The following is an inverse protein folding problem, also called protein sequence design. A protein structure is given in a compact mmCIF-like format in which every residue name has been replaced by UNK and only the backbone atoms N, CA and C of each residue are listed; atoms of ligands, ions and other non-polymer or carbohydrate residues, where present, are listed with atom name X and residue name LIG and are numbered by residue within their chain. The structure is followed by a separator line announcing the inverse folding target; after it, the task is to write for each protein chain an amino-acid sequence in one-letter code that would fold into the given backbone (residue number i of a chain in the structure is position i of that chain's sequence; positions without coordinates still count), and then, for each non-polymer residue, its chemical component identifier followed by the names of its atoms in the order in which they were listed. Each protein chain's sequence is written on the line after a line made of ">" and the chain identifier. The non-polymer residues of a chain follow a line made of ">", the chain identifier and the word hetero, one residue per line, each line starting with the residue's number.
data_IF_648065926430
#
_entry.id   IF_648065926430
#
_cell.length_a   1.000
_cell.length_b   1.000
_cell.length_c   1.000
_cell.angle_alpha   90.00
_cell.angle_beta   90.00
_cell.angle_gamma   90.00
#
_symmetry.space_group_name_H-M   'P 1'
#
loop_
_entity.id
_entity.type
_entity.pdbx_description
1 polymer ?
#
# COMPACT_ATOMS: atom_id res chain seq x y z
N UNK A 1 1.40 18.67 7.10
CA UNK A 1 0.54 19.94 7.01
C UNK A 1 0.83 21.09 5.89
N UNK A 2 1.73 20.94 5.55
CA UNK A 2 2.33 22.04 4.42
C UNK A 2 1.69 21.92 3.05
N UNK A 3 2.66 20.65 2.53
CA UNK A 3 2.01 19.66 1.17
C UNK A 3 0.47 20.18 1.53
N UNK A 4 -0.31 19.06 2.00
CA UNK A 4 -1.56 19.02 1.86
C UNK A 4 -2.29 20.43 1.67
N UNK A 5 -1.99 21.51 2.38
CA UNK A 5 -2.50 22.75 2.46
C UNK A 5 -2.28 23.50 1.09
N UNK A 6 -0.91 23.31 0.64
CA UNK A 6 -0.57 23.91 -0.68
C UNK A 6 -1.63 23.38 -2.20
N UNK A 7 -1.45 21.99 -1.73
CA UNK A 7 -2.39 21.35 -3.01
C UNK A 7 -3.58 21.73 -2.86
N UNK A 8 -4.35 21.98 -1.75
CA UNK A 8 -5.62 22.24 -1.39
C UNK A 8 -5.39 23.81 -1.79
N UNK A 9 -4.95 25.20 -1.72
CA UNK A 9 -4.90 25.77 -2.28
C UNK A 9 -4.68 26.50 -4.02
N UNK A 10 -4.47 25.32 -4.38
CA UNK A 10 -4.24 25.39 -6.11
C UNK A 10 -5.66 24.23 -6.43
N UNK A 11 -6.11 23.72 -5.88
CA UNK A 11 -7.23 23.22 -6.04
C UNK A 11 -8.81 24.00 -5.46
N UNK A 12 -8.36 24.84 -4.91
CA UNK A 12 -9.79 25.76 -4.50
C UNK A 12 -9.60 27.44 -4.81
N UNK A 13 -7.95 27.16 -5.47
CA UNK A 13 -7.86 28.77 -5.83
C UNK A 13 -7.16 29.02 -7.27
N UNK A 14 -6.97 27.89 -7.70
CA UNK A 14 -6.61 27.98 -8.80
C UNK A 14 -4.80 27.71 -8.56
N UNK A 15 -3.93 27.73 -9.75
CA UNK A 15 -2.59 27.54 -9.98
C UNK A 15 -2.20 29.04 -9.62
N UNK A 16 -2.43 30.05 -9.65
CA UNK A 16 -1.54 31.28 -9.59
C UNK A 16 -1.64 31.49 -7.73
N UNK A 17 -1.49 30.71 -6.79
CA UNK A 17 -1.15 30.98 -5.32
C UNK A 17 0.10 30.85 -5.26
N UNK A 18 0.25 31.73 -4.16
CA UNK A 18 1.48 31.78 -2.88
C UNK A 18 2.05 30.44 -2.79
N UNK A 19 3.50 30.45 -3.19
CA UNK A 19 4.21 28.96 -3.00
C UNK A 19 3.98 27.97 -3.81
N UNK A 20 3.09 28.15 -5.14
CA UNK A 20 3.37 27.47 -6.11
C UNK A 20 4.68 26.92 -6.85
N UNK A 21 5.64 27.66 -6.94
CA UNK A 21 7.05 28.34 -7.36
C UNK A 21 7.57 27.27 -6.64
N UNK A 22 7.67 26.85 -5.09
CA UNK A 22 7.95 26.43 -4.18
C UNK A 22 7.65 25.08 -4.03
N UNK A 23 6.75 24.64 -4.61
CA UNK A 23 6.30 23.45 -4.63
C UNK A 23 6.91 22.77 -5.61
N UNK A 24 6.61 23.44 -7.08
CA UNK A 24 7.73 23.24 -8.56
C UNK A 24 9.15 22.48 -8.18
N UNK A 25 9.69 23.37 -7.29
CA UNK A 25 11.19 22.83 -7.20
C UNK A 25 11.08 21.95 -6.01
N UNK A 26 9.94 21.88 -5.34
CA UNK A 26 10.16 20.89 -4.66
C UNK A 26 10.06 19.50 -4.84
N UNK A 27 9.03 19.30 -5.83
CA UNK A 27 8.28 18.18 -6.79
C UNK A 27 9.41 17.88 -7.91
N UNK A 28 9.85 18.76 -8.35
CA UNK A 28 10.75 18.90 -9.39
C UNK A 28 10.21 18.96 -10.76
N UNK A 29 9.14 20.01 -10.74
CA UNK A 29 8.64 20.46 -12.06
C UNK A 29 7.34 20.73 -11.77
N UNK A 30 5.70 21.52 -12.76
CA UNK A 30 4.64 21.73 -12.09
C UNK A 30 3.96 20.31 -12.45
N UNK A 31 4.07 19.35 -13.05
CA UNK A 31 3.17 18.53 -13.14
C UNK A 31 2.55 17.97 -12.13
N UNK A 32 2.66 18.00 -11.15
CA UNK A 32 1.49 17.46 -9.62
C UNK A 32 0.40 18.60 -10.33
N UNK A 33 0.45 20.09 -10.22
CA UNK A 33 -1.07 20.66 -10.41
C UNK A 33 -1.99 20.28 -11.30
N UNK A 34 -1.80 19.97 -12.36
CA UNK A 34 -2.80 18.64 -13.14
C UNK A 34 -3.12 17.72 -12.11
N UNK A 35 -1.96 16.60 -12.42
CA UNK A 35 -2.36 15.54 -11.67
C UNK A 35 -3.06 15.87 -10.15
N UNK A 36 -2.83 16.79 -9.20
CA UNK A 36 -4.27 17.69 -8.17
C UNK A 36 -5.14 18.16 -8.64
N UNK A 37 -5.64 18.73 -9.85
CA UNK A 37 -7.08 18.67 -10.41
C UNK A 37 -7.44 17.87 -11.18
N UNK A 38 -7.10 16.75 -11.70
CA UNK A 38 -7.59 16.00 -11.89
C UNK A 38 -7.63 15.05 -11.04
N UNK A 39 -7.17 14.51 -9.93
CA UNK A 39 -7.44 13.89 -8.76
C UNK A 39 -8.98 14.57 -8.57
N UNK A 40 -8.71 15.63 -8.19
CA UNK A 40 -9.89 16.81 -7.55
C UNK A 40 -11.40 16.34 -8.50
N UNK A 41 -11.31 16.28 -9.48
CA UNK A 41 -12.24 16.08 -10.13
C UNK A 41 -12.99 15.34 -10.99
N UNK A 42 -12.07 13.32 -10.21
CA UNK A 42 -12.63 12.30 -10.30
C UNK A 42 -13.36 11.64 -8.85
N UNK A 43 -12.98 12.60 -8.18
CA UNK A 43 -13.92 12.73 -7.10
C UNK A 43 -14.66 13.50 -6.45
N UNK A 44 -16.05 13.57 -6.96
CA UNK A 44 -17.16 14.47 -6.72
C UNK A 44 -17.61 15.24 -5.37
N UNK A 45 -17.12 15.93 -4.70
CA UNK A 45 -17.15 16.12 -3.10
C UNK A 45 -16.29 15.50 -2.85
N UNK A 46 -14.92 15.67 -3.13
CA UNK A 46 -13.32 15.09 -2.91
C UNK A 46 -12.92 15.95 -2.27
N UNK A 47 -12.12 15.45 -1.44
CA UNK A 47 -11.20 16.14 -0.23
C UNK A 47 -9.20 17.00 -0.69
N UNK A 48 -9.26 17.69 -0.54
CA UNK A 48 -7.64 17.60 -0.92
C UNK A 48 -7.14 16.95 -0.34
N UNK A 49 -7.65 15.86 0.31
CA UNK A 49 -6.41 14.58 0.74
C UNK A 49 -6.45 13.40 -0.32
N UNK A 50 -7.47 13.74 -1.10
CA UNK A 50 -7.16 12.54 -2.44
C UNK A 50 -6.35 13.31 -3.44
N UNK A 51 -5.87 14.45 -3.62
CA UNK A 51 -5.34 15.35 -4.51
C UNK A 51 -3.98 15.45 -3.70
N UNK A 52 -3.99 14.90 -3.06
CA UNK A 52 -2.37 15.14 -2.25
C UNK A 52 -1.83 13.55 -2.56
N UNK A 53 -2.46 12.60 -1.98
CA UNK A 53 -2.47 11.25 -2.13
C UNK A 53 -1.94 10.80 -3.55
N UNK A 54 -2.86 11.38 -4.33
CA UNK A 54 -2.45 11.13 -5.93
C UNK A 54 -0.88 11.71 -6.38
N UNK A 55 -0.77 13.32 -6.22
CA UNK A 55 0.94 13.80 -6.19
C UNK A 55 1.25 13.07 -5.25
N UNK A 56 0.91 12.87 -3.97
CA UNK A 56 2.79 12.07 -3.75
C UNK A 56 3.00 10.71 -4.33
N UNK A 57 1.91 10.29 -4.95
CA UNK A 57 2.14 8.76 -5.66
C UNK A 57 2.79 9.21 -6.85
N UNK A 58 2.69 10.30 -7.71
CA UNK A 58 3.14 10.89 -9.33
C UNK A 58 4.55 11.28 -8.25
N UNK A 59 5.21 11.75 -7.30
CA UNK A 59 6.05 12.27 -6.99
C UNK A 59 6.91 10.95 -6.48
N UNK A 60 6.39 9.96 -5.72
CA UNK A 60 6.81 8.80 -5.75
C UNK A 60 7.38 7.41 -7.08
N UNK A 61 7.03 7.74 -8.11
CA UNK A 61 6.50 6.63 -8.93
C UNK A 61 7.76 7.95 -10.02
N UNK A 62 8.32 9.21 -10.19
CA UNK A 62 9.06 10.05 -10.79
C UNK A 62 10.37 9.58 -9.97
N UNK A 63 10.23 9.51 -8.69
CA UNK A 63 11.48 9.39 -7.17
C UNK A 63 12.01 8.05 -7.98
N UNK A 64 11.20 6.61 -7.92
CA UNK A 64 11.76 5.58 -8.24
C UNK A 64 12.07 5.55 -9.46
N UNK A 65 11.76 5.95 -10.46
CA UNK A 65 12.11 5.95 -12.01
C UNK A 65 12.97 6.93 -12.13
N UNK A 66 13.40 7.76 -11.25
CA UNK A 66 14.42 8.65 -11.38
C UNK A 66 16.31 7.90 -10.84
N UNK A 67 15.78 7.37 -9.44
CA UNK A 67 16.51 6.23 -9.34
C UNK A 67 17.09 5.38 -9.55
N UNK A 68 16.02 4.52 -10.19
CA UNK A 68 16.12 3.29 -11.03
C UNK A 68 16.05 2.34 -9.98
N UNK A 69 15.63 2.29 -8.86
CA UNK A 69 14.42 1.62 -7.58
C UNK A 69 13.42 1.59 -7.56
N UNK A 70 12.96 0.21 -7.01
CA UNK A 70 11.65 0.26 -6.69
C UNK A 70 11.10 1.20 -5.31
N UNK A 71 9.79 1.48 -5.47
CA UNK A 71 9.33 2.47 -4.64
C UNK A 71 7.85 2.05 -3.73
N UNK A 72 7.73 2.69 -2.51
CA UNK A 72 6.55 2.26 -2.20
C UNK A 72 6.36 3.90 -0.94
N UNK A 73 5.10 4.10 -1.22
CA UNK A 73 4.67 4.97 -0.37
C UNK A 73 3.43 4.66 0.72
N UNK A 74 4.05 5.03 1.80
CA UNK A 74 3.10 4.35 2.90
C UNK A 74 2.16 5.67 3.82
N UNK A 75 0.84 5.95 4.04
CA UNK A 75 0.78 6.88 4.56
C UNK A 75 0.77 6.66 6.26
N UNK A 76 1.01 7.36 6.83
CA UNK A 76 1.02 7.12 8.12
C UNK A 76 -0.10 8.60 8.95
N UNK A 77 -1.19 7.65 9.75
CA UNK A 77 -1.99 8.56 9.98
C UNK A 77 -2.02 8.72 11.78
N UNK A 78 -2.82 9.57 12.42
CA UNK A 78 -2.61 9.24 13.91
C UNK A 78 -4.07 8.91 14.35
N UNK A 79 -4.93 8.38 13.33
CA UNK A 79 -6.09 7.49 13.44
C UNK A 79 -6.37 6.44 12.55
N UNK A 80 -7.14 5.44 12.49
CA UNK A 80 -7.06 4.98 11.06
C UNK A 80 -8.34 5.82 10.41
N UNK A 81 -9.38 6.52 10.61
CA UNK A 81 -9.93 7.42 9.64
C UNK A 81 -9.50 9.11 9.43
N UNK A 82 -8.46 8.76 10.03
CA UNK A 82 -7.51 10.67 9.56
C UNK A 82 -7.31 10.52 8.33
N UNK A 83 -7.07 11.65 7.52
CA UNK A 83 -6.04 12.08 7.15
C UNK A 83 -4.65 11.91 7.13
N UNK A 84 -3.93 10.95 6.38
CA UNK A 84 -2.17 10.83 6.68
C UNK A 84 -1.71 12.34 7.01
N UNK A 85 -1.03 12.04 7.94
CA UNK A 85 -0.49 13.67 8.72
C UNK A 85 1.33 13.52 7.97
N UNK A 86 1.32 12.34 7.25
CA UNK A 86 2.81 12.08 6.22
C UNK A 86 2.98 11.39 5.61
N UNK A 87 3.43 10.89 4.23
CA UNK A 87 4.12 9.94 3.69
C UNK A 87 5.44 9.42 4.22
N UNK A 88 5.60 8.40 4.71
CA UNK A 88 6.97 7.53 4.18
C UNK A 88 7.01 6.92 2.96
N UNK A 89 8.03 6.88 2.02
CA UNK A 89 8.54 6.63 1.24
C UNK A 89 9.83 6.00 1.41
N UNK A 90 9.67 4.95 0.77
CA UNK A 90 10.60 3.49 0.97
C UNK A 90 11.39 3.81 -0.55
N UNK A 91 12.51 3.70 -0.93
CA UNK A 91 12.77 3.32 -2.13
C UNK A 91 14.22 2.35 -1.50
N UNK A 92 14.30 1.11 -2.61
CA UNK A 92 15.33 -0.03 -2.57
C UNK A 92 15.65 -0.35 -4.04
N UNK A 93 16.65 -0.81 -4.22
CA UNK A 93 17.12 -1.96 -5.62
C UNK A 93 16.89 -3.36 -4.87
N UNK A 94 16.88 -3.53 -3.94
CA UNK A 94 16.92 -5.30 -3.81
C UNK A 94 15.19 -5.40 -3.17
N UNK A 95 14.62 -6.48 -3.75
CA UNK A 95 13.53 -7.24 -4.08
C UNK A 95 13.58 -7.58 -2.52
N UNK A 96 14.64 -8.55 -1.77
CA UNK A 96 14.57 -8.89 -0.47
C UNK A 96 14.17 -7.45 0.19
N UNK A 97 14.71 -6.34 0.14
CA UNK A 97 14.60 -5.14 1.29
C UNK A 97 12.95 -5.10 1.16
N UNK A 98 12.51 -4.76 -0.05
CA UNK A 98 11.16 -4.97 -0.19
C UNK A 98 10.17 -5.63 0.59
N UNK A 99 10.68 -7.26 0.65
CA UNK A 99 9.90 -8.32 1.14
C UNK A 99 9.95 -8.06 2.71
N UNK A 100 11.10 -7.82 3.41
CA UNK A 100 11.41 -7.37 4.45
C UNK A 100 10.72 -6.56 5.05
N UNK A 101 10.65 -5.28 4.40
CA UNK A 101 9.51 -3.78 4.76
C UNK A 101 8.31 -4.35 4.85
N UNK A 102 7.50 -4.88 3.96
CA UNK A 102 6.27 -5.70 3.69
C UNK A 102 5.91 -5.99 4.97
N UNK A 103 6.96 -7.10 5.69
CA UNK A 103 6.15 -7.86 6.57
C UNK A 103 6.37 -6.89 7.63
N UNK A 104 7.42 -6.04 8.10
CA UNK A 104 7.47 -5.19 9.32
C UNK A 104 6.71 -4.27 9.34
N UNK A 105 6.12 -3.79 8.10
CA UNK A 105 5.10 -2.64 7.78
C UNK A 105 3.59 -3.27 8.48
N UNK A 106 3.45 -4.30 8.14
CA UNK A 106 2.18 -5.09 7.79
C UNK A 106 1.75 -5.54 9.92
N UNK A 107 2.90 -5.95 10.07
CA UNK A 107 2.84 -6.08 11.69
C UNK A 107 2.46 -4.63 12.41
N UNK A 108 3.67 -3.72 12.18
CA UNK A 108 3.78 -2.11 12.55
C UNK A 108 2.12 -2.08 12.60
N UNK A 109 1.32 -2.00 11.06
CA UNK A 109 0.20 -1.57 11.21
C UNK A 109 -0.83 -2.32 12.19
N UNK A 110 -1.05 -3.46 12.39
CA UNK A 110 -1.93 -4.56 13.26
C UNK A 110 -1.73 -3.80 14.62
N UNK A 111 -0.21 -3.79 15.27
CA UNK A 111 0.02 -3.20 16.24
C UNK A 111 -0.54 -2.11 16.57
N UNK A 112 -0.54 -0.99 15.71
CA UNK A 112 -0.73 0.26 15.48
C UNK A 112 -2.33 0.47 15.81
N UNK A 113 -3.00 -0.33 14.78
CA UNK A 113 -4.50 -0.57 15.02
C UNK A 113 -5.01 -0.92 16.24
N UNK A 114 -4.39 -1.95 16.98
CA UNK A 114 -4.50 -2.28 18.30
C UNK A 114 -4.66 -1.10 19.44
N UNK A 115 -3.49 -0.61 18.85
CA UNK A 115 -3.05 0.57 20.07
C UNK A 115 -4.42 1.99 20.03
N UNK A 116 -4.86 2.14 18.22
CA UNK A 116 -5.34 3.47 18.06
C UNK A 116 -6.43 3.21 17.98
N UNK A 117 -7.01 1.55 17.22
CA UNK A 117 -8.40 1.67 16.66
C UNK A 117 -9.38 1.95 17.36
N UNK A 118 -10.80 1.68 17.05
CA UNK A 118 -11.99 1.92 18.01
C UNK A 118 -12.04 1.57 18.95
N UNK A 119 -11.73 1.76 19.86
CA UNK A 119 -11.95 1.23 21.66
C UNK A 119 -13.21 1.20 22.11
N UNK A 120 -14.01 0.27 22.45
CA UNK A 120 -15.66 0.22 22.61
C UNK A 120 -15.22 1.30 24.12
N UNK A 121 -15.65 1.68 24.26
CA UNK A 121 -15.69 2.24 25.60
C UNK A 121 -17.13 2.09 26.13
N UNK A 122 -18.31 1.74 25.94
CA UNK A 122 -19.78 0.81 25.71
C UNK A 122 -19.59 -0.44 26.66
N UNK A 123 -18.14 -1.27 26.36
CA UNK A 123 -18.14 -2.66 26.82
C UNK A 123 -18.09 -3.38 27.84
N UNK A 124 -18.00 -2.03 28.53
CA UNK A 124 -18.64 -2.88 30.59
C UNK A 124 -19.88 -3.23 30.81
N UNK A 125 -20.83 -3.67 29.41
CA UNK A 125 -21.65 -4.02 29.35
C UNK A 125 -22.08 -5.48 28.38
N UNK A 126 -21.29 -5.50 27.34
CA UNK A 126 -21.60 -6.94 26.29
C UNK A 126 -21.38 -7.91 27.27
N UNK A 127 -22.37 -8.46 27.09
CA UNK A 127 -22.78 -10.43 26.86
C UNK A 127 -21.47 -11.14 26.14
N UNK A 128 -20.76 -10.22 25.12
CA UNK A 128 -20.23 -11.40 23.93
C UNK A 128 -18.92 -10.19 23.70
N UNK A 129 -17.62 -10.70 24.12
CA UNK A 129 -16.22 -9.60 23.53
C UNK A 129 -16.27 -9.74 22.02
N UNK A 130 -16.98 -8.18 21.83
CA UNK A 130 -16.71 -8.11 20.47
C UNK A 130 -15.07 -7.49 20.35
N UNK A 131 -14.44 -7.84 19.57
CA UNK A 131 -13.08 -6.90 18.73
C UNK A 131 -13.07 -6.69 17.44
N UNK A 132 -13.82 -5.36 18.09
CA UNK A 132 -14.32 -4.43 16.50
C UNK A 132 -12.60 -4.12 16.24
N UNK A 133 -11.55 -3.96 16.56
CA UNK A 133 -10.34 -3.77 15.91
C UNK A 133 -9.81 -4.98 15.33
N UNK A 134 -10.18 -5.98 15.85
CA UNK A 134 -10.07 -7.76 15.44
C UNK A 134 -10.66 -7.86 14.11
N UNK A 135 -12.04 -7.57 13.83
CA UNK A 135 -12.75 -7.30 13.15
C UNK A 135 -12.54 -6.27 11.94
N UNK A 136 -11.87 -5.29 11.99
CA UNK A 136 -11.42 -4.39 11.17
C UNK A 136 -10.08 -4.96 10.43
N UNK A 137 -9.40 -5.23 11.23
CA UNK A 137 -8.20 -6.35 10.94
C UNK A 137 -8.53 -7.30 10.23
N UNK A 138 -9.15 -8.42 10.70
CA UNK A 138 -9.23 -9.57 9.56
C UNK A 138 -9.94 -9.30 8.49
N UNK A 139 -11.21 -8.01 8.45
CA UNK A 139 -11.59 -8.13 7.12
C UNK A 139 -10.94 -7.22 6.50
N UNK A 140 -10.04 -6.54 6.68
CA UNK A 140 -8.72 -6.11 6.05
C UNK A 140 -7.95 -6.64 5.41
N UNK A 141 -7.26 -7.97 6.19
CA UNK A 141 -6.67 -8.85 5.39
C UNK A 141 -7.23 -9.68 4.48
N UNK A 142 -8.55 -10.14 4.61
CA UNK A 142 -9.01 -10.98 3.79
C UNK A 142 -9.59 -9.98 2.81
N UNK A 143 -9.84 -8.85 2.37
CA UNK A 143 -9.94 -8.38 0.97
C UNK A 143 -8.13 -8.25 0.30
N UNK A 144 -7.51 -7.63 1.30
CA UNK A 144 -5.86 -7.85 0.42
C UNK A 144 -5.30 -9.75 0.22
N UNK A 145 -5.98 -10.62 1.22
CA UNK A 145 -5.44 -11.85 0.68
C UNK A 145 -5.95 -12.46 -0.53
N UNK A 146 -7.31 -11.89 -1.12
CA UNK A 146 -7.88 -11.96 -1.88
C UNK A 146 -7.69 -11.54 -3.19
N UNK A 147 -7.19 -10.01 -3.35
CA UNK A 147 -6.42 -8.99 -3.96
C UNK A 147 -4.82 -9.79 -4.62
N UNK A 148 -3.96 -10.34 -3.37
CA UNK A 148 -2.87 -10.98 -3.57
C UNK A 148 -3.17 -12.13 -4.55
N UNK A 149 -4.05 -13.33 -3.78
CA UNK A 149 -4.35 -13.93 -4.76
C UNK A 149 -4.24 -14.10 -6.40
N UNK A 150 -5.03 -12.97 -6.86
CA UNK A 150 -5.20 -12.65 -8.48
C UNK A 150 -3.94 -11.84 -8.33
N UNK A 151 -3.53 -11.11 -8.14
CA UNK A 151 -1.90 -10.73 -8.50
C UNK A 151 -1.19 -12.11 -8.50
N UNK A 152 -0.76 -12.86 -7.48
CA UNK A 152 -0.12 -14.08 -7.47
C UNK A 152 0.12 -14.50 -9.41
N UNK A 153 -1.15 -15.10 -9.22
CA UNK A 153 -2.03 -15.82 -10.50
C UNK A 153 -1.67 -15.38 -11.92
N UNK A 154 -2.00 -13.56 -11.83
CA UNK A 154 -1.35 -12.84 -12.66
C UNK A 154 0.11 -12.86 -12.94
N UNK A 155 0.91 -12.83 -12.19
CA UNK A 155 2.35 -13.01 -12.12
C UNK A 155 2.54 -14.45 -13.04
N UNK A 156 2.10 -15.35 -12.11
CA UNK A 156 1.93 -17.28 -12.97
C UNK A 156 2.02 -17.03 -14.22
N UNK A 157 0.87 -16.68 -14.71
CA UNK A 157 0.18 -16.47 -15.86
C UNK A 157 1.36 -15.70 -17.22
N UNK A 158 1.62 -14.55 -16.55
CA UNK A 158 3.43 -14.24 -17.35
C UNK A 158 4.71 -14.69 -17.35
N UNK A 159 4.74 -15.23 -16.32
CA UNK A 159 6.01 -15.78 -15.82
C UNK A 159 6.38 -17.24 -15.87
N UNK A 160 5.60 -18.07 -15.92
CA UNK A 160 5.00 -19.57 -16.02
C UNK A 160 5.82 -20.08 -14.88
N UNK A 161 7.14 -19.73 -14.51
CA UNK A 161 8.24 -19.97 -13.70
C UNK A 161 8.70 -18.63 -12.98
N UNK A 162 8.10 -18.79 -11.05
CA UNK A 162 8.91 -17.18 -11.08
C UNK A 162 8.92 -17.45 -9.24
N UNK A 163 9.71 -16.46 -8.74
CA UNK A 163 9.68 -16.19 -7.17
C UNK A 163 8.82 -15.27 -6.82
N UNK A 164 8.39 -15.36 -5.57
CA UNK A 164 7.37 -14.35 -4.96
C UNK A 164 8.32 -12.77 -4.60
N UNK A 165 9.34 -13.23 -3.79
CA UNK A 165 10.49 -12.13 -4.04
C UNK A 165 11.02 -10.86 -5.27
N UNK A 166 11.10 -11.72 -6.28
CA UNK A 166 11.41 -11.43 -7.45
C UNK A 166 10.42 -10.56 -8.08
N UNK A 167 8.89 -10.70 -7.62
CA UNK A 167 7.50 -10.03 -7.87
C UNK A 167 7.26 -9.22 -6.83
N UNK A 168 7.95 -9.01 -5.57
CA UNK A 168 7.46 -8.32 -4.90
C UNK A 168 6.28 -7.19 -4.71
N UNK A 169 6.43 -6.52 -5.32
CA UNK A 169 6.21 -4.68 -6.08
C UNK A 169 4.28 -5.33 -6.32
N UNK A 170 4.34 -6.45 -7.42
CA UNK A 170 3.61 -6.76 -8.01
C UNK A 170 2.77 -7.26 -6.84
N UNK A 171 3.15 -8.76 -6.39
CA UNK A 171 2.11 -9.63 -5.69
C UNK A 171 1.81 -8.66 -4.16
N UNK A 172 2.36 -7.59 -3.66
CA UNK A 172 1.65 -6.78 -2.54
C UNK A 172 0.85 -5.72 -3.27
N UNK A 173 1.10 -5.20 -4.23
CA UNK A 173 0.58 -4.41 -4.94
C UNK A 173 0.05 -2.84 -4.23
N UNK A 174 -0.98 -2.23 -3.85
CA UNK A 174 -1.87 -1.65 -3.32
C UNK A 174 -1.70 -1.91 -2.02
N UNK A 175 -1.78 -3.41 -1.57
CA UNK A 175 -1.84 -4.07 -0.11
C UNK A 175 -0.43 -3.90 0.45
N UNK A 176 0.74 -2.96 0.09
CA UNK A 176 1.83 -3.11 0.26
C UNK A 176 1.75 -3.21 2.23
N UNK A 177 2.36 -3.45 3.18
CA UNK A 177 2.19 -3.57 4.44
C UNK A 177 1.18 -3.35 5.04
N UNK A 178 -0.17 -4.05 4.16
CA UNK A 178 -1.08 -4.83 5.13
C UNK A 178 -1.12 -6.63 5.10
N UNK A 179 -0.25 -7.21 4.89
CA UNK A 179 0.11 -8.59 4.49
C UNK A 179 1.55 -9.22 5.05
N UNK A 180 1.35 -10.09 5.99
CA UNK A 180 2.79 -10.24 6.55
C UNK A 180 3.15 -11.45 5.39
N UNK A 181 4.20 -11.99 5.59
CA UNK A 181 4.69 -13.00 4.71
C UNK A 181 4.28 -14.50 4.85
N UNK A 182 3.42 -14.45 6.62
CA UNK A 182 2.94 -15.32 6.45
C UNK A 182 1.52 -15.67 5.99
N UNK A 183 0.77 -14.51 5.66
CA UNK A 183 -0.42 -14.60 4.77
C UNK A 183 0.10 -15.08 3.13
N UNK A 184 0.81 -14.23 2.83
CA UNK A 184 1.52 -14.89 1.40
C UNK A 184 1.83 -16.48 1.21
N UNK A 185 2.36 -17.08 2.52
CA UNK A 185 2.61 -18.32 3.07
C UNK A 185 1.16 -19.09 2.53
N UNK A 186 -0.06 -18.30 3.60
CA UNK A 186 -1.17 -19.44 3.09
C UNK A 186 -1.71 -19.27 1.78
N UNK A 187 -1.45 -18.50 1.07
CA UNK A 187 -1.97 -18.10 -0.21
C UNK A 187 -1.21 -18.77 -1.40
N UNK A 188 0.06 -18.69 -1.01
CA UNK A 188 0.55 -19.77 -1.99
C UNK A 188 0.29 -21.43 -1.59
N UNK A 189 0.15 -21.74 -0.59
CA UNK A 189 0.27 -23.07 -0.25
C UNK A 189 -1.25 -23.27 -0.57
N UNK A 190 -2.37 -22.59 -0.29
CA UNK A 190 -3.30 -22.71 -1.48
C UNK A 190 -3.86 -22.87 -2.38
N UNK A 191 -2.78 -21.88 -3.44
CA UNK A 191 -2.86 -22.20 -4.79
C UNK A 191 -2.28 -23.43 -5.52
N UNK A 192 -0.75 -23.76 -4.39
CA UNK A 192 -0.80 -25.10 -4.40
C UNK A 192 -1.65 -26.45 -4.16
N UNK A 193 -2.45 -26.45 -3.39
CA UNK A 193 -3.12 -27.25 -3.04
C UNK A 193 -4.35 -27.26 -4.23
N UNK A 194 -4.51 -26.17 -4.75
CA UNK A 194 -5.57 -26.08 -5.40
C UNK A 194 -5.23 -26.51 -7.25
N UNK A 195 -3.89 -27.19 -7.46
CA UNK A 195 -3.49 -27.45 -8.31
C UNK A 195 -2.52 -26.21 -9.47
N UNK A 196 -3.17 -25.03 -9.03
CA UNK A 196 -3.01 -23.72 -9.95
C UNK A 196 -1.31 -23.31 -9.86
N UNK A 197 -0.55 -23.88 -8.95
CA UNK A 197 0.71 -24.21 -8.94
C UNK A 197 1.55 -25.33 -7.96
N UNK A 198 2.68 -25.55 -9.05
CA UNK A 198 3.46 -26.14 -8.21
C UNK A 198 4.94 -25.15 -7.63
N UNK A 199 4.77 -25.77 -5.90
CA UNK A 199 6.15 -25.19 -5.46
C UNK A 199 7.76 -26.62 -5.47
N UNK A 200 8.85 -26.19 -5.61
CA UNK A 200 10.06 -26.44 -5.70
C UNK A 200 10.22 -26.25 -4.18
N UNK A 201 10.76 -27.83 -3.37
CA UNK A 201 10.95 -28.13 -2.20
C UNK A 201 12.41 -27.46 -1.65
N UNK A 202 12.52 -27.17 -0.49
CA UNK A 202 13.99 -27.36 -0.10
C UNK A 202 14.68 -25.42 0.06
N UNK A 203 13.05 -24.43 -0.27
CA UNK A 203 13.47 -23.02 0.36
C UNK A 203 12.66 -22.43 1.13
N UNK A 204 12.79 -21.42 1.67
CA UNK A 204 11.78 -20.38 2.48
C UNK A 204 11.19 -19.82 1.72
N UNK A 205 9.43 -19.47 1.86
CA UNK A 205 8.49 -18.75 0.98
C UNK A 205 9.26 -18.05 -0.28
N UNK A 206 9.85 -16.98 0.35
CA UNK A 206 10.29 -15.78 -0.67
C UNK A 206 10.70 -16.08 -1.98
N UNK A 207 11.90 -17.02 -1.77
CA UNK A 207 12.86 -17.87 -2.36
C UNK A 207 12.42 -18.50 -3.31
N UNK A 208 11.39 -19.54 -2.44
CA UNK A 208 10.48 -20.68 -3.38
C UNK A 208 10.31 -20.47 -4.89
N UNK A 209 10.92 -21.21 -5.74
CA UNK A 209 10.29 -21.78 -7.19
C UNK A 209 9.02 -22.08 -7.05
N UNK A 210 8.10 -21.53 -7.86
CA UNK A 210 6.50 -21.18 -8.03
C UNK A 210 6.86 -21.56 -9.80
N UNK A 211 5.72 -22.97 -10.05
CA UNK A 211 5.73 -22.93 -11.30
C UNK A 211 3.91 -23.12 -11.63
N UNK A 212 3.50 -22.14 -13.06
CA UNK A 212 2.44 -22.25 -13.22
C UNK A 212 1.89 -23.60 -13.90
N UNK A 213 0.58 -24.01 -13.50
CA UNK A 213 -0.10 -25.04 -13.75
C UNK A 213 -0.86 -25.33 -14.98
N UNK A 214 -1.53 -24.18 -15.00
CA UNK A 214 -2.83 -23.90 -15.76
C UNK A 214 -3.89 -23.85 -15.43
#
# INVERSE_FOLDING_TARGET
>A
ADFTRRIGGVVDKGIDTAGVETMDRMVGGDWWRQVALDAHAETPGGTWGEAADAVATGYMERLSKAAGMGGVLVPVRRKPENQPTYHLAYLTRSNHGHWVMADALARARQKWLREVGPQDDDAQGALFDADPVGDLIDGEQARAKSAARSRVLEVAGRERKFTLIDHVLDVYGPDYGVLTESNLGKIAAELVKDKRLAREPGKKLGQATFTYKG
#
